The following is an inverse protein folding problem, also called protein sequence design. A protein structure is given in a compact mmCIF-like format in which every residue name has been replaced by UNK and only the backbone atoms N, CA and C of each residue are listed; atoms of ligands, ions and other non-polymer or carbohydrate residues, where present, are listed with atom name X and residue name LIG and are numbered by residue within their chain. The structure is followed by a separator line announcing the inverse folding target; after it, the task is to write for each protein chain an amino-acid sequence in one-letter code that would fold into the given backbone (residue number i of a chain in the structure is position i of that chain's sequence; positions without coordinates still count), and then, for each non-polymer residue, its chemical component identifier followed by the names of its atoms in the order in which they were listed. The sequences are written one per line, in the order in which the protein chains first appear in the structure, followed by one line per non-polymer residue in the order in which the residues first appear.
data_IF_103356097919
#
_entry.id   IF_103356097919
#
_cell.length_a   1.000
_cell.length_b   1.000
_cell.length_c   1.000
_cell.angle_alpha   90.00
_cell.angle_beta   90.00
_cell.angle_gamma   90.00
#
_symmetry.space_group_name_H-M   'P 1'
#
loop_
_entity.id
_entity.type
_entity.pdbx_description
1 polymer ?
#
# COMPACT_ATOMS: atom_id res chain seq x y z
N UNK A 1 -13.15 -11.89 22.76
CA UNK A 1 -13.41 -12.77 21.77
C UNK A 1 -12.93 -12.33 20.06
N UNK A 2 -12.34 -12.21 19.38
CA UNK A 2 -12.18 -11.70 17.93
C UNK A 2 -13.37 -12.97 16.87
N UNK A 3 -14.46 -12.57 16.88
CA UNK A 3 -15.06 -14.05 15.97
C UNK A 3 -14.77 -13.27 14.72
N UNK A 4 -13.95 -14.47 14.00
CA UNK A 4 -13.58 -14.47 12.81
C UNK A 4 -14.72 -14.21 11.64
N UNK A 5 -15.38 -13.21 11.18
CA UNK A 5 -16.21 -13.32 9.91
C UNK A 5 -15.56 -13.72 8.71
N UNK A 6 -15.85 -14.62 7.90
CA UNK A 6 -15.67 -14.25 6.10
C UNK A 6 -15.69 -13.12 5.77
N UNK A 7 -14.20 -12.58 5.16
CA UNK A 7 -14.43 -11.64 4.23
C UNK A 7 -15.52 -11.93 3.00
N UNK A 8 -15.98 -10.33 3.22
CA UNK A 8 -17.38 -9.99 2.65
C UNK A 8 -16.48 -8.70 1.27
N UNK A 9 -17.49 -8.31 0.45
CA UNK A 9 -17.59 -7.13 -0.23
C UNK A 9 -17.38 -5.60 0.32
N UNK A 10 -17.77 -5.72 1.34
CA UNK A 10 -17.98 -4.94 2.46
C UNK A 10 -16.56 -4.98 3.58
N UNK A 11 -15.79 -5.86 3.47
CA UNK A 11 -14.64 -6.21 4.49
C UNK A 11 -13.31 -5.04 3.91
N UNK A 12 -12.92 -4.09 4.66
CA UNK A 12 -12.02 -3.51 4.15
C UNK A 12 -10.58 -3.77 4.48
N UNK A 13 -9.91 -3.82 3.72
CA UNK A 13 -8.51 -3.62 3.31
C UNK A 13 -7.47 -3.21 3.78
N UNK A 14 -6.34 -3.38 4.22
CA UNK A 14 -5.33 -2.72 4.34
C UNK A 14 -3.86 -3.22 4.35
N UNK A 15 -2.86 -2.40 4.59
CA UNK A 15 -1.31 -2.68 4.69
C UNK A 15 -1.25 -3.52 5.85
N UNK A 16 -0.92 -4.18 6.38
CA UNK A 16 -0.89 -4.87 7.96
C UNK A 16 0.70 -4.75 8.18
N UNK A 17 1.35 -3.53 8.84
CA UNK A 17 2.91 -3.51 9.61
C UNK A 17 3.29 -4.39 10.17
N UNK A 18 2.24 -4.49 11.11
CA UNK A 18 2.45 -5.69 12.14
C UNK A 18 3.31 -7.23 11.31
N UNK A 19 2.08 -7.53 10.32
CA UNK A 19 2.24 -8.85 9.84
C UNK A 19 3.99 -8.85 9.04
N UNK A 20 4.53 -7.52 9.04
CA UNK A 20 5.52 -7.54 8.00
C UNK A 20 6.53 -8.03 9.11
N UNK A 21 6.39 -7.16 10.03
CA UNK A 21 7.30 -7.39 11.29
C UNK A 21 7.45 -8.51 11.38
N UNK A 22 6.39 -9.16 11.65
CA UNK A 22 6.18 -10.95 12.14
C UNK A 22 6.88 -11.67 11.19
N UNK A 23 6.75 -11.25 10.25
CA UNK A 23 6.97 -12.15 8.95
C UNK A 23 9.16 -12.13 8.70
N UNK A 24 9.27 -10.73 9.97
CA UNK A 24 10.51 -10.20 10.02
C UNK A 24 11.30 -10.09 8.82
N UNK A 25 10.31 -8.96 8.07
CA UNK A 25 10.33 -8.48 7.15
C UNK A 25 10.32 -6.98 6.61
N UNK A 26 11.40 -5.72 6.04
CA UNK A 26 11.13 -4.69 6.02
C UNK A 26 9.87 -3.88 4.87
N UNK A 27 9.37 -3.61 4.98
CA UNK A 27 8.14 -3.14 4.63
C UNK A 27 8.53 -2.15 3.14
N UNK A 28 9.55 -1.38 3.74
CA UNK A 28 10.47 -0.17 2.79
C UNK A 28 11.16 -1.26 1.47
N UNK A 29 11.51 -2.16 1.92
CA UNK A 29 12.31 -2.99 0.60
C UNK A 29 11.12 -3.28 -0.46
N UNK A 30 9.68 -3.53 0.38
CA UNK A 30 8.68 -3.62 -0.97
C UNK A 30 8.05 -2.55 -1.54
N UNK A 31 8.23 -1.70 -0.41
CA UNK A 31 7.26 0.28 -1.03
C UNK A 31 8.97 0.47 -1.82
N UNK A 32 10.07 0.32 -1.62
CA UNK A 32 11.08 1.27 -2.62
C UNK A 32 10.72 0.13 -4.83
N UNK A 33 10.49 -1.35 -4.56
CA UNK A 33 10.07 -1.75 -5.23
C UNK A 33 8.73 -1.45 -5.74
N UNK A 34 7.62 -0.69 -5.83
CA UNK A 34 7.22 0.21 -5.90
C UNK A 34 7.22 1.36 -7.02
N UNK A 35 8.50 1.57 -7.20
CA UNK A 35 8.82 3.36 -6.86
C UNK A 35 9.29 2.96 -8.86
N UNK A 36 9.24 3.89 -9.36
CA UNK A 36 9.66 3.91 -10.65
C UNK A 36 11.28 4.41 -11.13
N UNK A 37 11.90 4.21 -11.64
CA UNK A 37 13.38 3.85 -12.06
C UNK A 37 14.29 5.14 -11.69
N UNK A 38 13.83 6.09 -11.95
CA UNK A 38 14.33 7.81 -11.23
C UNK A 38 14.25 7.46 -9.48
N UNK A 39 13.19 7.33 -9.28
CA UNK A 39 12.89 6.83 -7.93
C UNK A 39 13.80 6.06 -6.72
N UNK A 40 14.20 5.06 -7.79
CA UNK A 40 14.79 3.80 -7.47
C UNK A 40 16.38 4.41 -7.11
N UNK A 41 16.53 4.53 -8.34
CA UNK A 41 17.94 5.97 -8.58
C UNK A 41 18.24 6.31 -6.99
N UNK A 42 17.20 7.36 -7.07
CA UNK A 42 17.37 8.52 -5.65
C UNK A 42 18.05 7.63 -4.73
N UNK A 43 16.71 6.38 -4.44
CA UNK A 43 17.30 5.46 -2.86
C UNK A 43 17.80 4.46 -3.41
N UNK A 44 19.88 4.18 -4.03
CA UNK A 44 20.14 3.11 -3.70
C UNK A 44 19.84 1.75 -2.95
N UNK A 45 20.06 2.42 -1.71
CA UNK A 45 19.86 1.02 -0.23
C UNK A 45 18.09 1.77 0.29
N UNK A 46 17.87 0.28 0.61
CA UNK A 46 16.40 0.49 1.73
C UNK A 46 17.54 0.94 3.01
N UNK A 47 18.42 0.84 3.05
CA UNK A 47 19.05 1.34 4.40
C UNK A 47 19.61 2.61 5.00
N UNK A 48 19.73 3.31 3.54
CA UNK A 48 20.13 4.62 3.32
C UNK A 48 18.94 5.66 3.58
N UNK A 49 17.61 5.30 3.94
CA UNK A 49 16.57 6.21 4.10
C UNK A 49 16.22 5.96 5.16
N UNK A 50 17.07 6.19 6.04
CA UNK A 50 17.39 6.61 7.77
C UNK A 50 16.87 7.57 7.83
N UNK A 51 15.75 7.87 7.82
CA UNK A 51 15.11 9.44 8.50
C UNK A 51 16.16 10.87 8.09
N UNK A 52 15.33 10.89 6.69
CA UNK A 52 15.34 12.28 6.24
C UNK A 52 14.28 13.53 6.85
N UNK A 53 14.92 13.69 8.13
CA UNK A 53 13.82 14.81 8.98
C UNK A 53 12.83 15.57 7.41
N UNK A 54 11.81 15.54 7.17
CA UNK A 54 11.26 16.19 6.18
C UNK A 54 9.84 17.17 7.34
N UNK A 55 10.33 18.23 6.86
CA UNK A 55 9.59 19.58 7.50
C UNK A 55 8.08 19.54 7.03
N UNK A 56 7.00 19.46 7.58
CA UNK A 56 5.87 19.69 6.59
C UNK A 56 5.96 21.40 6.41
N UNK A 57 5.54 21.49 5.17
CA UNK A 57 5.38 23.27 4.98
C UNK A 57 3.98 23.77 5.47
N UNK A 58 2.82 22.92 6.36
CA UNK A 58 2.01 23.66 6.63
C UNK A 58 2.08 23.47 8.21
N UNK A 59 2.55 22.51 8.55
CA UNK A 59 2.16 21.97 10.01
C UNK A 59 3.37 22.15 11.19
N UNK A 60 4.80 22.32 9.97
CA UNK A 60 5.98 22.55 11.02
C UNK A 60 6.30 21.21 11.53
N UNK A 61 5.88 20.66 11.98
CA UNK A 61 5.89 19.11 12.57
C UNK A 61 7.06 18.24 11.98
N UNK A 62 8.12 17.61 12.05
CA UNK A 62 9.01 16.69 11.60
C UNK A 62 8.16 15.08 11.64
N UNK A 63 7.44 15.04 10.42
CA UNK A 63 7.27 13.59 10.42
C UNK A 63 8.54 12.60 10.06
N UNK A 64 8.37 11.36 10.72
CA UNK A 64 9.23 10.40 9.79
C UNK A 64 8.59 10.27 8.62
N UNK A 65 8.18 10.71 7.71
CA UNK A 65 7.88 10.68 6.26
C UNK A 65 8.40 9.84 5.94
N UNK A 66 8.14 8.58 5.56
CA UNK A 66 9.00 7.36 4.50
C UNK A 66 9.18 8.00 3.42
N UNK A 67 10.16 8.76 2.97
CA UNK A 67 11.38 9.30 2.13
C UNK A 67 10.80 8.43 0.53
N UNK A 68 10.54 7.38 1.04
CA UNK A 68 10.06 6.62 -0.01
C UNK A 68 8.72 6.63 -0.63
N UNK A 69 7.43 6.83 0.70
CA UNK A 69 6.43 6.99 0.48
C UNK A 69 6.09 8.36 -0.63
N UNK A 70 6.72 9.81 0.34
CA UNK A 70 6.57 11.10 -0.17
C UNK A 70 7.03 11.10 -1.86
N UNK A 71 8.60 10.39 -2.06
CA UNK A 71 8.37 10.18 -3.83
C UNK A 71 7.62 9.35 -4.62
N UNK A 72 7.71 8.37 -3.85
CA UNK A 72 5.81 7.90 -4.63
C UNK A 72 4.79 8.57 -5.15
N UNK A 73 4.41 9.38 -4.06
CA UNK A 73 3.16 10.06 -3.98
C UNK A 73 3.26 11.78 -5.15
N UNK A 74 4.77 12.22 -4.83
CA UNK A 74 5.11 13.31 -5.89
C UNK A 74 5.37 13.06 -6.88
N UNK A 75 6.01 11.63 -7.59
CA UNK A 75 6.58 11.61 -8.67
C UNK A 75 5.87 10.23 -9.16
N UNK A 76 6.05 9.17 -8.74
CA UNK A 76 5.47 8.16 -9.28
C UNK A 76 4.19 8.04 -9.51
N UNK A 77 3.10 8.67 -8.93
CA UNK A 77 2.25 8.80 -9.18
C UNK A 77 1.61 9.57 -10.44
N UNK A 78 1.91 10.16 -10.64
CA UNK A 78 1.98 10.48 -11.91
C UNK A 78 2.12 10.27 -13.08
N UNK A 79 3.10 9.32 -12.82
CA UNK A 79 3.49 8.30 -14.19
C UNK A 79 2.16 7.93 -14.87
N UNK A 80 1.77 7.17 -15.92
CA UNK A 80 0.81 6.87 -16.45
C UNK A 80 0.38 5.16 -16.29
N UNK A 81 1.60 4.40 -15.89
CA UNK A 81 1.83 3.30 -15.87
C UNK A 81 1.92 3.14 -14.17
N UNK A 82 1.75 3.88 -13.61
CA UNK A 82 2.13 3.53 -12.00
C UNK A 82 0.44 2.71 -11.71
N UNK A 83 -0.63 3.23 -11.55
CA UNK A 83 -1.94 2.59 -11.84
C UNK A 83 -2.30 1.77 -13.29
N UNK A 84 -2.69 0.58 -13.07
CA UNK A 84 -2.33 0.03 -14.38
C UNK A 84 -2.83 -1.12 -15.02
N UNK A 85 -3.18 -1.82 -16.15
CA UNK A 85 -3.78 -2.88 -16.11
C UNK A 85 -2.56 -4.01 -16.60
N UNK A 86 -1.07 -3.57 -16.82
CA UNK A 86 0.14 -4.32 -17.25
C UNK A 86 0.90 -4.55 -15.89
N UNK A 87 0.60 -3.79 -14.57
CA UNK A 87 0.47 -4.42 -13.12
C UNK A 87 -0.20 -5.74 -12.48
N UNK A 88 0.23 -6.32 -11.90
CA UNK A 88 0.11 -6.86 -10.94
C UNK A 88 -1.80 -6.60 -10.19
N UNK A 89 -2.79 -7.62 -9.97
CA UNK A 89 -3.64 -6.95 -9.14
C UNK A 89 -3.66 -6.46 -7.55
N UNK A 90 -2.08 -7.54 -6.74
CA UNK A 90 -1.89 -6.82 -5.74
C UNK A 90 -1.06 -5.90 -5.96
N UNK A 91 -0.48 -5.31 -6.54
CA UNK A 91 0.43 -3.99 -7.00
C UNK A 91 0.06 -3.07 -6.69
N UNK A 92 -1.29 -2.76 -7.71
CA UNK A 92 -2.34 -1.57 -8.01
C UNK A 92 -2.92 -1.60 -6.43
N UNK A 93 -3.09 -2.53 -5.89
CA UNK A 93 -4.05 -2.47 -4.78
C UNK A 93 -3.11 -1.44 -3.50
N UNK A 94 -1.67 -1.93 -3.51
CA UNK A 94 -0.75 -1.76 -3.01
C UNK A 94 -0.22 -0.60 -2.92
N UNK A 95 -0.28 -0.44 -3.91
CA UNK A 95 0.14 1.50 -4.68
C UNK A 95 -0.78 2.29 -3.99
N UNK A 96 -2.48 1.89 -4.69
CA UNK A 96 -3.75 2.81 -4.16
C UNK A 96 -3.44 3.05 -2.75
N UNK A 97 -3.68 1.83 -1.47
CA UNK A 97 -2.98 2.01 0.09
C UNK A 97 -2.02 2.77 0.36
N UNK A 98 -0.82 3.04 -0.22
CA UNK A 98 0.17 3.66 -0.17
C UNK A 98 -0.32 4.94 -0.45
N UNK A 99 -0.75 5.41 -1.73
CA UNK A 99 -1.16 6.30 -1.97
C UNK A 99 -2.16 7.01 -0.73
N UNK A 100 -3.23 6.55 -0.33
CA UNK A 100 -4.43 6.92 0.59
C UNK A 100 -3.87 6.76 2.24
N UNK A 101 -2.49 6.83 2.17
CA UNK A 101 -1.94 7.22 3.61
C UNK A 101 -2.07 5.45 3.93
N UNK A 102 -2.30 4.49 3.67
CA UNK A 102 -3.08 2.92 4.44
C UNK A 102 -4.71 3.08 4.93
N UNK A 103 -5.15 4.14 4.51
CA UNK A 103 -6.47 4.22 4.74
C UNK A 103 -7.48 3.18 4.14
N UNK A 104 -8.09 2.08 4.76
CA UNK A 104 -8.41 0.59 4.53
C UNK A 104 -9.93 0.96 3.75
N UNK A 105 -9.70 0.01 2.76
CA UNK A 105 -10.69 0.39 1.24
C UNK A 105 -11.43 -0.91 1.43
N UNK A 106 -12.96 -1.18 0.90
CA UNK A 106 -13.47 -2.17 0.45
C UNK A 106 -13.28 -2.72 -0.69
N UNK A 107 -13.33 -4.20 -1.27
CA UNK A 107 -13.45 -4.18 -2.72
C UNK A 107 -14.24 -3.45 -3.19
N UNK A 108 -15.64 -3.05 -3.20
CA UNK A 108 -16.07 -1.84 -3.73
C UNK A 108 -15.81 -0.47 -4.18
N UNK A 109 -14.74 -0.21 -2.97
CA UNK A 109 -14.27 1.20 -3.06
C UNK A 109 -12.85 1.23 -3.82
N UNK A 110 -11.80 -0.16 -3.82
CA UNK A 110 -10.77 -0.37 -4.90
C UNK A 110 -11.69 -0.52 -6.18
N UNK A 111 -12.60 -1.15 -6.65
CA UNK A 111 -13.23 -1.06 -7.76
C UNK A 111 -13.06 0.40 -8.39
N UNK A 112 -13.87 1.23 -7.48
CA UNK A 112 -13.44 2.62 -8.06
C UNK A 112 -12.39 3.44 -8.11
N UNK A 113 -11.48 2.63 -7.77
CA UNK A 113 -10.21 2.85 -8.44
C UNK A 113 -9.13 1.83 -9.06
N UNK A 114 -9.50 1.10 -9.31
CA UNK A 114 -9.42 0.39 -10.71
C UNK A 114 -10.56 0.04 -11.24
N UNK A 115 -11.47 0.39 -12.01
CA UNK A 115 -12.51 0.01 -12.63
C UNK A 115 -13.02 -1.18 -13.77
N UNK A 116 -11.87 -1.54 -14.10
CA UNK A 116 -11.02 -2.69 -15.07
C UNK A 116 -11.39 -3.86 -14.12
N UNK A 117 -11.54 -3.83 -12.89
CA UNK A 117 -11.36 -5.37 -12.34
C UNK A 117 -12.64 -5.05 -11.47
N UNK A 118 -13.36 -6.48 -11.30
CA UNK A 118 -14.28 -6.76 -10.08
C UNK A 118 -14.31 -6.64 -9.05
N UNK A 119 -15.40 -6.01 -7.82
CA UNK A 119 -15.00 -6.10 -6.85
C UNK A 119 -15.28 -7.45 -6.41
N UNK A 120 -15.32 -8.35 -6.59
CA UNK A 120 -15.59 -9.68 -6.63
C UNK A 120 -14.07 -10.61 -6.86
N UNK A 121 -13.45 -10.28 -7.74
CA UNK A 121 -12.10 -10.85 -8.13
C UNK A 121 -11.28 -10.36 -7.29
N UNK A 122 -11.00 -8.86 -6.91
CA UNK A 122 -10.37 -8.24 -5.93
C UNK A 122 -10.53 -9.11 -4.50
N UNK A 123 -12.23 -9.38 -4.20
CA UNK A 123 -11.97 -9.97 -2.68
C UNK A 123 -11.25 -11.00 -2.69
N UNK A 124 -11.96 -11.71 -3.96
CA UNK A 124 -10.84 -12.82 -4.37
C UNK A 124 -9.77 -13.65 -4.24
N UNK A 125 -9.06 -12.38 -4.23
CA UNK A 125 -7.23 -11.79 -4.39
C UNK A 125 -6.81 -11.61 -2.74
N UNK A 126 -7.49 -10.83 -2.21
CA UNK A 126 -7.32 -10.11 -1.17
C UNK A 126 -7.31 -11.35 0.16
N UNK A 127 -9.02 -12.33 -0.11
CA UNK A 127 -9.17 -12.97 0.96
C UNK A 127 -8.84 -15.20 0.81
N UNK A 128 -8.72 -15.36 -0.67
CA UNK A 128 -7.77 -16.54 -0.96
C UNK A 128 -6.82 -16.40 -0.98
N UNK A 129 -5.59 -17.24 -0.32
CA UNK A 129 -4.60 -17.94 -0.46
C UNK A 129 -3.21 -17.06 0.33
N UNK A 130 -2.14 -17.30 0.25
CA UNK A 130 -1.32 -16.34 0.53
C UNK A 130 -1.10 -14.62 1.04
N UNK A 131 -0.93 -14.49 2.00
CA UNK A 131 -1.06 -12.97 2.65
C UNK A 131 0.17 -12.36 1.18
N UNK A 132 0.01 -11.52 0.53
CA UNK A 132 0.19 -10.57 -0.29
C UNK A 132 0.91 -9.09 -0.05
N UNK A 133 1.90 -8.62 0.02
CA UNK A 133 2.33 -7.21 0.34
C UNK A 133 1.61 -7.10 1.97
N UNK A 134 1.50 -7.72 2.77
CA UNK A 134 0.74 -7.12 3.99
C UNK A 134 -0.96 -6.62 3.80
N UNK A 135 -1.31 -7.09 2.80
CA UNK A 135 -2.77 -7.03 1.82
C UNK A 135 -3.69 -7.59 3.18
N UNK A 136 -4.58 -7.46 4.22
CA UNK A 136 -4.67 -7.54 5.39
C UNK A 136 -6.23 -7.18 5.43
N UNK A 137 -7.68 -7.80 5.63
CA UNK A 137 -8.83 -7.34 6.21
C UNK A 137 -8.58 -7.01 7.79
N UNK A 138 -9.03 -5.92 7.30
CA UNK A 138 -9.14 -4.86 9.28
C UNK A 138 -10.20 -5.84 10.18
N UNK A 139 -9.27 -5.58 10.79
CA UNK A 139 -10.12 -7.02 12.14
C UNK A 139 -11.00 -6.11 13.35
N UNK A 140 -11.16 -4.35 12.74
CA UNK A 140 -12.08 -3.60 12.99
C UNK A 140 -13.19 -3.45 12.32
N UNK A 141 -14.53 -4.18 12.47
CA UNK A 141 -15.53 -4.16 12.21
C UNK A 141 -16.44 -2.43 12.87
N UNK A 142 -16.30 -1.19 12.38
CA UNK A 142 -17.05 0.02 13.39
C UNK A 142 -18.32 -0.78 13.29
#
# INVERSE_FOLDING_TARGET
MTVWKRPSLDTKFHIDYDWWTAQGKDVRVAVRSQLCQDCQTRFPDHRNTEAVDWVDPDTAEVVRADALIQCLRAECSEKPDFIGRSNSLVTNIFRILLLNGNLPLTPTELHGQIPWVEPGAILRTLASGPVYMGLRPTTKTD
#
